data_IF_210541829935
#
_entry.id   IF_210541829935
#
_cell.length_a   1.000
_cell.length_b   1.000
_cell.length_c   1.000
_cell.angle_alpha   90.00
_cell.angle_beta   90.00
_cell.angle_gamma   90.00
#
_symmetry.space_group_name_H-M   'P 1'
#
loop_
_entity.id
_entity.type
_entity.pdbx_description
1 polymer ?
#
# COMPACT_ATOMS: atom_id res chain seq x y z
N UNK A 1 17.23 2.52 8.01
CA UNK A 1 15.94 3.28 7.35
C UNK A 1 15.91 2.72 5.23
N UNK A 2 16.67 3.87 4.59
CA UNK A 2 16.62 3.09 3.44
C UNK A 2 16.61 1.53 3.15
N UNK A 3 17.48 0.74 3.41
CA UNK A 3 17.90 -0.38 3.40
C UNK A 3 16.22 -1.22 3.69
N UNK A 4 15.92 -0.84 4.77
CA UNK A 4 14.56 -1.38 5.63
C UNK A 4 13.48 -1.04 4.77
N UNK A 5 12.92 0.36 4.46
CA UNK A 5 12.40 0.49 3.35
C UNK A 5 12.54 -0.36 2.20
N UNK A 6 13.52 -0.59 1.64
CA UNK A 6 13.18 -1.07 0.07
C UNK A 6 12.91 -2.45 0.96
N UNK A 7 13.80 -3.42 1.54
CA UNK A 7 12.96 -4.51 1.95
C UNK A 7 11.22 -4.62 2.48
N UNK A 8 10.89 -3.49 2.75
CA UNK A 8 9.33 -3.39 2.93
C UNK A 8 8.65 -3.60 1.31
N UNK A 9 8.89 -2.80 0.88
CA UNK A 9 8.71 -2.65 -0.62
C UNK A 9 9.07 -4.16 -1.20
N UNK A 10 10.33 -5.03 -1.20
CA UNK A 10 10.43 -6.23 -1.76
C UNK A 10 9.38 -7.10 -1.10
N UNK A 11 9.22 -7.41 0.58
CA UNK A 11 8.05 -7.99 0.50
C UNK A 11 6.76 -7.88 0.14
N UNK A 12 6.21 -6.45 0.14
CA UNK A 12 4.90 -6.00 -0.83
C UNK A 12 5.13 -7.17 -2.26
N UNK A 13 5.87 -6.71 -2.98
CA UNK A 13 5.79 -7.18 -4.16
C UNK A 13 5.86 -8.45 -3.98
N UNK A 14 6.15 -9.40 -3.27
CA UNK A 14 6.51 -10.66 -3.10
C UNK A 14 5.25 -11.37 -2.85
N UNK A 15 4.12 -10.80 -2.11
CA UNK A 15 2.78 -10.90 -0.98
C UNK A 15 3.56 -11.48 0.14
N UNK A 16 4.32 -11.16 0.43
CA UNK A 16 4.82 -11.45 1.84
C UNK A 16 3.89 -10.09 3.08
N UNK A 17 2.99 -10.03 2.83
CA UNK A 17 1.95 -8.70 3.62
C UNK A 17 2.86 -9.20 5.20
N UNK A 18 2.53 -10.35 5.88
CA UNK A 18 3.02 -10.28 7.49
C UNK A 18 3.89 -10.04 7.65
N UNK A 19 5.41 -10.17 6.81
CA UNK A 19 6.45 -9.88 6.98
C UNK A 19 6.66 -8.28 6.90
N UNK A 20 6.09 -7.94 5.60
CA UNK A 20 6.39 -6.45 5.52
C UNK A 20 5.49 -5.72 6.45
N UNK A 21 4.33 -6.03 7.13
CA UNK A 21 3.59 -5.20 8.75
C UNK A 21 4.86 -5.31 9.84
N UNK A 22 5.21 -6.45 9.83
CA UNK A 22 6.24 -6.44 10.85
C UNK A 22 8.10 -5.89 10.76
N UNK A 23 8.12 -5.76 9.50
CA UNK A 23 9.28 -4.58 9.31
C UNK A 23 8.90 -3.41 8.90
N UNK A 24 7.79 -2.71 8.75
CA UNK A 24 7.03 -1.45 9.12
C UNK A 24 7.16 -1.04 10.67
N UNK A 25 6.29 -2.01 11.23
CA UNK A 25 5.78 -2.01 12.58
C UNK A 25 7.29 -1.94 13.49
N UNK A 26 8.77 -2.10 13.18
CA UNK A 26 9.92 -2.09 13.89
C UNK A 26 10.73 -0.31 12.83
N UNK A 27 10.10 0.18 11.88
CA UNK A 27 10.65 1.55 11.27
C UNK A 27 10.05 2.36 12.05
N UNK A 28 8.42 2.51 12.23
CA UNK A 28 7.68 3.20 13.36
C UNK A 28 7.86 3.65 14.52
N UNK A 29 8.85 2.30 15.27
CA UNK A 29 8.89 2.96 16.59
C UNK A 29 10.17 3.57 17.10
N UNK A 30 11.30 3.57 15.39
CA UNK A 30 12.05 4.46 15.67
C UNK A 30 12.02 5.71 14.93
N UNK A 31 10.58 5.81 14.50
CA UNK A 31 9.99 7.22 13.41
C UNK A 31 9.08 7.62 13.85
N UNK A 32 8.37 8.36 14.87
CA UNK A 32 6.82 8.01 14.75
C UNK A 32 6.04 9.30 14.39
N UNK A 33 7.31 10.85 14.51
CA UNK A 33 6.69 11.89 13.90
C UNK A 33 6.80 12.74 12.71
N UNK A 34 7.66 11.50 11.96
CA UNK A 34 7.88 12.21 10.80
C UNK A 34 6.92 11.55 9.63
N UNK A 35 6.49 10.59 9.62
CA UNK A 35 5.85 9.59 8.66
C UNK A 35 4.70 9.29 8.70
N UNK A 36 3.73 9.78 9.80
CA UNK A 36 2.46 9.22 10.46
C UNK A 36 1.60 8.79 9.25
N UNK A 37 1.61 9.77 8.23
CA UNK A 37 0.21 9.72 7.20
C UNK A 37 0.91 8.25 6.35
N UNK A 38 2.24 8.40 5.50
CA UNK A 38 2.56 7.56 4.73
C UNK A 38 2.11 5.96 5.14
N UNK A 39 2.80 5.79 6.71
CA UNK A 39 2.54 4.79 7.65
C UNK A 39 0.95 4.05 7.66
N UNK A 40 -0.38 5.45 7.75
CA UNK A 40 -1.42 4.89 7.87
C UNK A 40 -2.18 3.98 6.75
N UNK A 41 -1.53 4.76 5.68
CA UNK A 41 -1.96 4.37 4.22
C UNK A 41 -1.44 2.78 4.16
N UNK A 42 -0.09 2.42 4.73
CA UNK A 42 0.52 1.35 4.72
C UNK A 42 -0.76 0.22 5.17
N UNK A 43 -0.78 0.79 6.81
CA UNK A 43 -1.28 -0.37 7.58
C UNK A 43 -2.97 -0.26 7.08
N UNK A 44 -3.54 0.97 7.14
CA UNK A 44 -5.01 0.86 5.89
C UNK A 44 -5.59 -0.66 5.21
N UNK A 45 -4.34 -0.48 4.49
CA UNK A 45 -4.26 -1.14 3.63
C UNK A 45 -3.73 -3.01 3.78
N UNK A 46 -3.06 -2.71 4.78
CA UNK A 46 -2.33 -4.20 5.53
C UNK A 46 -3.98 -4.74 5.90
N UNK A 47 -4.29 -3.89 6.81
CA UNK A 47 -5.66 -4.65 7.78
C UNK A 47 -7.14 -4.74 6.69
N UNK A 48 -7.31 -3.98 5.76
CA UNK A 48 -8.49 -4.20 4.99
C UNK A 48 -7.92 -5.51 4.35
N UNK A 49 -6.66 -5.84 3.91
CA UNK A 49 -6.90 -7.33 3.32
C UNK A 49 -6.60 -8.37 4.43
N UNK A 50 -6.21 -8.14 5.45
CA UNK A 50 -6.93 -8.95 6.45
C UNK A 50 -8.47 -9.27 6.70
N UNK A 51 -9.25 -8.63 6.45
CA UNK A 51 -10.49 -8.36 6.62
C UNK A 51 -11.16 -9.11 5.74
N UNK A 52 -10.69 -9.41 4.36
CA UNK A 52 -11.82 -10.04 3.53
C UNK A 52 -10.63 -11.74 3.00
N UNK A 53 -11.56 -12.07 2.43
CA UNK A 53 -11.56 -13.43 1.76
C UNK A 53 -11.75 -13.95 0.39
N UNK A 54 -11.27 -15.19 0.00
CA UNK A 54 -11.25 -15.29 -1.09
C UNK A 54 -10.10 -13.90 -2.47
N UNK A 55 -11.40 -14.17 -3.66
CA UNK A 55 -10.75 -13.27 -4.60
C UNK A 55 -10.89 -12.25 -4.70
N UNK A 56 -12.08 -11.30 -3.51
CA UNK A 56 -12.02 -10.11 -3.22
C UNK A 56 -10.33 -9.82 -2.45
N UNK A 57 -10.49 -10.57 -1.51
CA UNK A 57 -8.84 -10.84 -0.79
C UNK A 57 -8.07 -10.25 -1.34
N UNK A 58 -7.55 -11.00 -2.57
CA UNK A 58 -6.47 -10.49 -3.79
C UNK A 58 -6.46 -9.29 -4.54
N UNK A 59 -7.81 -9.03 -4.83
CA UNK A 59 -7.72 -7.82 -5.69
C UNK A 59 -7.64 -6.59 -5.13
N UNK A 60 -8.34 -6.84 -3.55
CA UNK A 60 -8.05 -5.29 -2.64
C UNK A 60 -6.83 -6.16 -2.17
N UNK A 61 -5.90 -6.53 -1.23
CA UNK A 61 -4.64 -6.60 -1.59
C UNK A 61 -4.01 -5.44 -2.28
N UNK A 62 -4.04 -6.37 -3.70
CA UNK A 62 -3.03 -5.69 -4.90
C UNK A 62 -3.16 -4.08 -4.80
N UNK A 63 -4.32 -3.46 -4.86
CA UNK A 63 -4.72 -2.49 -5.06
C UNK A 63 -3.86 -1.64 -3.44
N UNK A 64 -4.39 -2.10 -2.35
CA UNK A 64 -3.67 -1.15 -1.35
C UNK A 64 -1.87 -1.09 -0.97
N UNK A 65 -1.40 -3.03 -0.95
CA UNK A 65 -0.27 -2.83 -1.31
C UNK A 65 0.62 -2.35 -2.60
N UNK A 66 0.01 -2.39 -3.58
CA UNK A 66 0.70 -1.76 -4.58
C UNK A 66 0.63 0.13 -4.35
N UNK A 67 -0.55 0.76 -3.82
CA UNK A 67 -0.72 2.02 -3.02
C UNK A 67 0.74 2.53 -2.01
N UNK A 68 1.12 1.42 -1.03
CA UNK A 68 2.09 1.10 -0.18
C UNK A 68 3.30 1.30 -0.59
N UNK A 69 3.39 0.23 -1.90
CA UNK A 69 5.15 0.17 -2.49
C UNK A 69 4.98 1.36 -2.86
N UNK A 70 4.47 2.07 -4.48
CA UNK A 70 4.32 3.61 -4.64
C UNK A 70 4.73 4.30 -3.68
N UNK A 71 4.42 4.74 -2.67
CA UNK A 71 4.66 5.70 -1.75
C UNK A 71 6.07 5.32 -1.06
N UNK A 72 6.67 4.53 -0.87
CA UNK A 72 7.54 3.87 -0.20
C UNK A 72 8.50 4.63 -1.37
N UNK A 73 8.37 4.18 -2.59
CA UNK A 73 9.49 4.25 -3.78
C UNK A 73 9.73 5.75 -4.01
N UNK A 74 8.34 6.45 -3.66
CA UNK A 74 8.46 7.87 -3.48
C UNK A 74 9.03 8.34 -2.41
N UNK A 75 8.96 7.98 -1.73
CA UNK A 75 10.12 8.36 0.01
C UNK A 75 11.33 8.20 -0.76
N UNK A 76 11.93 6.94 -1.06
CA UNK A 76 13.09 6.56 -1.22
C UNK A 76 13.79 7.67 -2.81
N UNK A 77 12.87 8.35 -3.21
CA UNK A 77 13.09 8.88 -4.35
C UNK A 77 13.02 8.71 -6.15
N UNK A 78 11.90 7.50 -5.96
CA UNK A 78 12.28 7.09 -7.47
C UNK A 78 11.42 7.95 -7.98
N UNK A 79 12.40 8.43 -9.37
CA UNK A 79 10.96 9.03 -10.58
C UNK A 79 9.68 8.20 -10.65
N UNK A 80 8.84 9.11 -10.89
CA UNK A 80 6.97 8.97 -11.09
C UNK A 80 6.46 8.18 -10.16
N UNK A 81 7.55 7.80 -9.11
CA UNK A 81 6.61 7.39 -8.00
C UNK A 81 5.48 7.49 -7.48
N UNK A 82 4.77 9.05 -7.53
CA UNK A 82 3.80 9.74 -7.25
C UNK A 82 2.61 9.81 -8.53
N UNK A 83 3.35 9.73 -9.74
CA UNK A 83 2.51 9.42 -10.59
C UNK A 83 1.88 8.31 -10.75
N UNK A 84 2.52 6.86 -10.65
CA UNK A 84 1.78 6.01 -10.11
C UNK A 84 0.89 5.67 -9.46
N UNK A 85 1.18 6.43 -8.45
CA UNK A 85 -0.18 6.41 -7.16
C UNK A 85 -0.85 6.99 -7.55
N UNK A 86 -1.10 8.39 -7.96
CA UNK A 86 -1.90 9.08 -8.59
C UNK A 86 -2.89 8.18 -9.78
N UNK A 87 -2.21 7.41 -10.97
CA UNK A 87 -3.10 6.74 -11.54
C UNK A 87 -3.59 5.36 -11.23
N UNK A 88 -3.17 5.01 -9.97
CA UNK A 88 -3.45 3.82 -9.38
C UNK A 88 -4.66 4.02 -8.61
N UNK A 89 -5.03 5.10 -7.63
CA UNK A 89 -6.08 5.93 -7.38
C UNK A 89 -7.24 6.18 -8.18
N UNK A 90 -6.94 7.10 -9.03
CA UNK A 90 -7.27 6.85 -10.63
C UNK A 90 -8.84 5.94 -10.55
N UNK A 91 -7.67 4.82 -11.20
CA UNK A 91 -8.07 4.15 -11.64
C UNK A 91 -9.56 2.98 -10.81
N UNK A 92 -8.60 2.86 -9.56
CA UNK A 92 -9.49 2.89 -8.40
C UNK A 92 -11.10 3.84 -8.36
N UNK A 93 -11.10 4.91 -8.22
CA UNK A 93 -12.04 5.52 -8.49
C UNK A 93 -12.96 5.25 -9.24
N UNK A 94 -12.58 5.31 -10.82
CA UNK A 94 -13.47 4.33 -12.07
C UNK A 94 -14.10 3.28 -11.79
N UNK A 95 -13.43 2.35 -11.13
CA UNK A 95 -13.68 1.25 -10.67
C UNK A 95 -15.14 0.98 -9.81
N UNK A 96 -14.69 1.49 -8.57
CA UNK A 96 -15.94 2.07 -7.73
C UNK A 96 -17.14 3.04 -8.33
N UNK A 97 -16.78 3.33 -9.18
CA UNK A 97 -17.81 4.67 -9.63
C UNK A 97 -18.70 3.42 -10.83
N UNK A 98 -18.27 2.55 -11.77
CA UNK A 98 -18.39 2.11 -12.50
C UNK A 98 -19.32 0.85 -11.78
N UNK A 99 -18.93 0.15 -10.53
CA UNK A 99 -19.22 -0.76 -9.44
C UNK A 99 -21.02 -0.34 -9.46
N UNK A 100 -21.17 0.73 -8.82
CA UNK A 100 -21.93 2.05 -8.07
C UNK A 100 -23.13 1.73 -9.22
N UNK A 101 -22.75 2.41 -10.30
CA UNK A 101 -23.65 2.47 -11.87
C UNK A 101 -24.10 1.07 -11.78
N UNK A 102 -23.75 -0.07 -11.53
CA UNK A 102 -24.30 -1.47 -12.00
C UNK A 102 -24.92 -1.59 -10.87
N UNK A 103 -25.05 -1.07 -9.67
CA UNK A 103 -26.08 -1.90 -8.97
C UNK A 103 -27.14 -0.52 -8.27
N UNK A 104 -26.92 0.17 -9.68
CA UNK A 104 -28.51 1.08 -9.71
C UNK A 104 -29.28 1.19 -10.91
#
# INVERSE_FOLDING_TARGET
>A
MKRDIQRIIDSIEAGEYKAAHDSLGAVMKSYPEEWYLEVAFIETGIAHAMQVKGQERRLTMGFYAQSAAWRLKDLLGHPGAAECLRTLHKLVDFTATARYNSLN
#
